data_IF_741174801981
#
_entry.id   IF_741174801981
#
_cell.length_a   1.000
_cell.length_b   1.000
_cell.length_c   1.000
_cell.angle_alpha   90.00
_cell.angle_beta   90.00
_cell.angle_gamma   90.00
#
_symmetry.space_group_name_H-M   'P 1'
#
loop_
_entity.id
_entity.type
_entity.pdbx_description
1 polymer ?
#
# COMPACT_ATOMS: atom_id res chain seq x y z
N UNK A 1 6.34 -6.86 14.86
CA UNK A 1 6.98 -7.15 13.78
C UNK A 1 7.22 -6.46 12.41
N UNK A 2 8.65 -6.46 12.31
CA UNK A 2 8.79 -5.56 10.90
C UNK A 2 9.21 -6.44 9.55
N UNK A 3 8.29 -5.92 8.34
CA UNK A 3 8.92 -6.45 7.46
C UNK A 3 10.24 -5.98 6.31
N UNK A 4 10.62 -6.86 5.82
CA UNK A 4 12.22 -6.92 5.35
C UNK A 4 11.87 -7.50 3.71
N UNK A 5 13.01 -7.69 3.07
CA UNK A 5 12.84 -8.21 1.69
C UNK A 5 13.22 -9.41 1.40
N UNK A 6 13.64 -10.10 2.41
CA UNK A 6 14.03 -11.35 2.44
C UNK A 6 12.51 -12.14 2.98
N UNK A 7 12.03 -11.72 3.32
CA UNK A 7 10.41 -11.66 3.99
C UNK A 7 9.03 -11.93 2.98
N UNK A 8 9.08 -10.34 2.24
CA UNK A 8 8.65 -10.21 1.00
C UNK A 8 8.91 -11.68 -0.05
N UNK A 9 9.78 -11.78 -0.22
CA UNK A 9 10.04 -12.66 -1.39
C UNK A 9 9.68 -14.00 -1.13
N UNK A 10 10.24 -14.17 0.45
CA UNK A 10 9.38 -16.09 0.95
C UNK A 10 8.09 -15.84 0.61
N UNK A 11 7.54 -14.82 0.98
CA UNK A 11 5.98 -14.51 1.25
C UNK A 11 5.35 -14.96 -0.52
N UNK A 12 6.01 -13.47 -1.02
CA UNK A 12 5.73 -13.80 -2.82
C UNK A 12 5.95 -15.41 -3.37
N UNK A 13 7.06 -15.88 -3.47
CA UNK A 13 7.25 -17.16 -3.50
C UNK A 13 6.31 -18.32 -3.03
N UNK A 14 6.11 -17.94 -1.62
CA UNK A 14 5.13 -19.08 -1.75
C UNK A 14 2.99 -18.88 -2.07
N UNK A 15 3.07 -17.60 -2.22
CA UNK A 15 1.71 -17.12 -3.13
C UNK A 15 1.86 -17.38 -4.44
N UNK A 16 3.04 -17.70 -5.33
CA UNK A 16 3.67 -18.07 -6.86
C UNK A 16 2.72 -19.75 -6.56
N UNK A 17 4.16 -20.47 -5.50
CA UNK A 17 3.43 -21.63 -5.71
C UNK A 17 2.25 -22.52 -5.23
N UNK A 18 1.82 -21.26 -4.36
CA UNK A 18 0.22 -22.01 -4.38
C UNK A 18 -0.86 -21.29 -5.41
N UNK A 19 -0.57 -20.20 -5.89
CA UNK A 19 -2.15 -19.64 -6.86
C UNK A 19 -1.08 -20.29 -8.62
N UNK A 20 -0.04 -20.87 -8.58
CA UNK A 20 0.41 -20.86 -10.08
C UNK A 20 0.72 -19.50 -10.61
N UNK A 21 0.69 -18.40 -10.09
CA UNK A 21 1.23 -16.88 -10.71
C UNK A 21 2.19 -17.10 -10.10
N UNK A 22 2.62 -16.02 -11.24
CA UNK A 22 4.21 -15.36 -11.38
C UNK A 22 3.81 -13.73 -11.46
N UNK A 23 3.02 -13.22 -11.47
CA UNK A 23 2.59 -11.86 -10.96
C UNK A 23 1.99 -11.33 -10.31
N UNK A 24 1.99 -10.48 -9.61
CA UNK A 24 1.11 -10.31 -8.37
C UNK A 24 1.39 -8.55 -7.97
N UNK A 25 0.44 -8.13 -8.20
CA UNK A 25 -0.25 -6.65 -7.68
C UNK A 25 0.36 -6.23 -6.35
N UNK A 26 1.35 -5.85 -5.30
CA UNK A 26 1.65 -5.47 -3.58
C UNK A 26 1.34 -4.27 -3.68
N UNK A 27 0.06 -4.03 -2.77
CA UNK A 27 -0.26 -2.40 -2.20
C UNK A 27 -0.44 -2.66 -0.89
N UNK A 28 -0.91 -2.01 0.10
CA UNK A 28 -0.64 -1.98 1.65
C UNK A 28 0.65 -1.21 2.03
N UNK A 29 1.19 -1.76 3.40
CA UNK A 29 2.21 -1.27 3.42
C UNK A 29 3.49 -1.57 3.13
N UNK A 30 3.59 -3.64 3.33
CA UNK A 30 4.79 -3.81 2.33
C UNK A 30 5.32 -3.31 0.92
N UNK A 31 4.76 -2.47 0.40
CA UNK A 31 4.70 -2.51 -1.43
C UNK A 31 6.03 -0.99 -0.95
N UNK A 32 5.87 -0.46 0.61
CA UNK A 32 7.23 0.27 -0.09
C UNK A 32 9.22 0.18 0.13
N UNK A 33 8.68 -1.44 0.42
CA UNK A 33 9.62 -2.42 -0.06
C UNK A 33 10.51 -2.32 -1.06
N UNK A 34 9.51 -2.77 -2.15
CA UNK A 34 9.26 -2.43 -4.05
C UNK A 34 10.23 -1.28 -4.08
N UNK A 35 10.12 -0.08 -3.62
CA UNK A 35 10.06 1.41 -3.86
C UNK A 35 11.76 2.04 -3.45
N UNK A 36 11.44 1.65 -2.30
CA UNK A 36 12.45 2.62 -1.55
C UNK A 36 13.68 2.26 -1.23
N UNK A 37 14.65 2.99 -0.99
CA UNK A 37 15.71 2.43 -0.30
C UNK A 37 15.45 3.54 1.15
N UNK A 38 16.42 3.44 2.71
CA UNK A 38 16.49 3.98 3.73
C UNK A 38 15.06 3.74 4.09
N UNK A 39 14.37 3.02 4.39
CA UNK A 39 13.11 3.28 4.47
C UNK A 39 12.78 3.46 6.06
N UNK A 40 11.82 4.47 6.48
CA UNK A 40 11.97 4.58 8.10
C UNK A 40 11.23 3.22 8.85
N UNK A 41 11.64 2.86 9.95
CA UNK A 41 11.48 1.71 10.64
C UNK A 41 9.80 1.41 11.02
N UNK A 42 9.10 2.65 10.90
CA UNK A 42 7.52 2.85 11.02
C UNK A 42 6.70 2.23 9.67
N UNK A 43 7.39 2.86 8.46
CA UNK A 43 6.77 2.13 7.52
C UNK A 43 6.79 0.06 7.07
N UNK A 44 7.88 -0.30 8.17
CA UNK A 44 8.28 -1.56 7.89
C UNK A 44 7.28 -2.10 8.97
N UNK A 45 6.61 -1.68 9.73
CA UNK A 45 5.89 -1.82 10.79
C UNK A 45 4.38 -2.89 10.31
N UNK A 46 4.91 -4.08 9.80
CA UNK A 46 3.34 -5.03 9.15
C UNK A 46 4.51 -6.58 9.16
N UNK A 47 3.10 -7.54 9.48
CA UNK A 47 3.58 -8.96 9.40
C UNK A 47 2.72 -9.62 7.79
N UNK A 48 1.82 -8.34 7.32
CA UNK A 48 1.19 -9.29 5.75
C UNK A 48 1.99 -8.48 4.68
N UNK A 49 1.46 -9.25 3.46
CA UNK A 49 1.57 -8.65 2.45
C UNK A 49 0.16 -8.88 1.80
N UNK A 50 -0.25 -7.58 1.22
CA UNK A 50 -1.54 -6.96 0.91
C UNK A 50 -1.20 -7.60 -0.81
N UNK A 51 -1.30 -8.74 -1.59
CA UNK A 51 -1.29 -8.71 -2.96
C UNK A 51 -2.73 -9.75 -3.75
N UNK A 52 -3.07 -9.28 -5.17
CA UNK A 52 -3.66 -9.70 -5.84
C UNK A 52 -3.12 -10.23 -7.16
N UNK A 53 -3.43 -11.09 -8.01
CA UNK A 53 -2.75 -11.60 -9.40
C UNK A 53 -3.67 -11.18 -10.08
N UNK A 54 -3.42 -9.94 -10.92
CA UNK A 54 -3.87 -9.23 -11.56
C UNK A 54 -4.16 -10.30 -13.08
N UNK A 55 -3.49 -11.28 -14.06
CA UNK A 55 -3.16 -11.62 -14.87
C UNK A 55 -4.31 -13.37 -14.61
N UNK A 56 -4.73 -13.45 -13.55
CA UNK A 56 -5.66 -14.55 -13.00
C UNK A 56 -6.57 -14.32 -13.86
N UNK A 57 -7.69 -15.62 -14.38
CA UNK A 57 -9.06 -15.96 -15.22
C UNK A 57 -10.36 -15.55 -14.26
N UNK A 58 -9.87 -16.07 -12.57
CA UNK A 58 -10.52 -15.43 -11.52
C UNK A 58 -9.33 -15.18 -10.42
N UNK A 59 -9.58 -14.05 -10.40
CA UNK A 59 -8.80 -12.91 -9.17
C UNK A 59 -9.69 -13.45 -8.08
N UNK A 60 -10.89 -13.34 -7.68
CA UNK A 60 -11.49 -13.61 -6.34
C UNK A 60 -11.16 -14.75 -5.93
N UNK A 61 -11.49 -15.85 -6.98
CA UNK A 61 -10.66 -17.53 -6.47
C UNK A 61 -9.42 -17.54 -5.83
N UNK A 62 -9.10 -16.87 -6.70
CA UNK A 62 -6.78 -16.92 -6.49
C UNK A 62 -6.98 -16.22 -5.17
N UNK A 63 -7.71 -14.98 -4.53
CA UNK A 63 -7.86 -14.61 -3.57
C UNK A 63 -8.25 -15.28 -2.41
N UNK A 64 -9.30 -16.01 -2.65
CA UNK A 64 -9.63 -16.71 -1.68
C UNK A 64 -8.44 -17.69 -1.36
N UNK A 65 -8.27 -18.48 -2.35
CA UNK A 65 -7.16 -19.76 -2.14
C UNK A 65 -6.23 -19.04 -1.01
N UNK A 66 -5.25 -17.91 -1.61
CA UNK A 66 -4.08 -17.47 -1.03
C UNK A 66 -4.69 -16.99 0.59
N UNK A 67 -5.89 -16.52 0.77
CA UNK A 67 -6.30 -16.33 2.29
C UNK A 67 -6.61 -17.56 2.88
N UNK A 68 -7.10 -18.64 2.60
CA UNK A 68 -7.43 -20.12 3.11
C UNK A 68 -6.35 -20.62 3.55
N UNK A 69 -5.15 -20.65 3.09
CA UNK A 69 -3.53 -21.42 2.91
C UNK A 69 -2.86 -20.49 3.24
N UNK A 70 -2.54 -19.27 3.28
CA UNK A 70 -1.42 -18.69 3.36
C UNK A 70 -1.80 -17.31 4.16
N UNK A 71 -2.88 -16.97 4.58
CA UNK A 71 -3.68 -15.56 5.27
C UNK A 71 -3.39 -15.62 6.68
N UNK A 72 -3.82 -14.88 7.35
CA UNK A 72 -3.36 -14.28 8.75
C UNK A 72 -3.73 -16.16 10.02
N UNK A 73 -4.54 -16.74 9.54
CA UNK A 73 -5.35 -17.53 10.29
C UNK A 73 -4.86 -19.23 10.19
N UNK A 74 -3.82 -19.48 8.89
CA UNK A 74 -3.33 -20.00 8.26
C UNK A 74 -2.71 -21.02 9.44
N UNK A 75 -1.77 -22.06 9.18
CA UNK A 75 -0.58 -22.97 9.67
C UNK A 75 0.12 -22.31 9.19
N UNK A 76 0.40 -21.53 7.72
CA UNK A 76 1.82 -21.37 7.04
C UNK A 76 2.03 -20.01 8.40
N UNK A 77 0.99 -18.87 8.34
CA UNK A 77 1.22 -18.31 9.23
C UNK A 77 1.56 -18.22 10.77
N UNK A 78 1.19 -19.09 11.32
CA UNK A 78 1.57 -19.39 12.51
C UNK A 78 3.01 -20.18 12.32
N UNK A 79 3.45 -20.44 11.89
CA UNK A 79 5.15 -21.01 11.25
C UNK A 79 5.49 -20.03 11.29
N UNK A 80 5.39 -18.89 9.99
CA UNK A 80 6.13 -18.05 9.48
C UNK A 80 6.34 -16.75 10.40
N UNK A 81 5.40 -16.25 11.22
CA UNK A 81 4.87 -15.45 11.65
C UNK A 81 4.77 -13.77 10.81
N UNK A 82 4.47 -14.42 9.57
CA UNK A 82 4.43 -13.55 8.52
C UNK A 82 3.30 -14.60 7.82
N UNK A 83 2.53 -13.40 6.83
CA UNK A 83 0.86 -13.59 6.06
C UNK A 83 1.10 -13.09 4.79
N UNK A 84 0.33 -13.65 3.85
CA UNK A 84 -0.34 -13.47 2.38
C UNK A 84 -1.86 -13.32 3.02
N UNK A 85 -1.67 -11.27 2.50
CA UNK A 85 -3.36 -10.81 2.24
C UNK A 85 -3.51 -10.46 1.26
N UNK A 86 -4.64 -11.91 0.56
CA UNK A 86 -5.00 -11.90 -0.71
C UNK A 86 -6.32 -10.67 -0.24
N UNK A 87 -6.05 -9.77 -1.51
CA UNK A 87 -6.93 -8.93 -1.83
C UNK A 87 -7.76 -8.64 -3.05
N UNK A 88 -8.49 -8.02 -3.55
CA UNK A 88 -8.92 -7.52 -4.75
C UNK A 88 -8.69 -5.84 -5.38
N UNK A 89 -8.44 -6.46 -6.56
CA UNK A 89 -8.29 -4.29 -7.04
C UNK A 89 -8.92 -3.65 -6.28
N UNK A 90 -10.08 -3.26 -5.85
CA UNK A 90 -10.82 -2.54 -5.15
C UNK A 90 -10.26 -2.04 -3.60
N UNK A 91 -9.63 -3.20 -3.13
CA UNK A 91 -9.36 -2.64 -1.35
C UNK A 91 -8.43 -1.72 -1.56
N UNK A 92 -7.43 -1.67 -2.55
CA UNK A 92 -6.38 -0.02 -2.68
C UNK A 92 -7.59 0.73 -3.44
N UNK A 93 -7.43 1.76 -2.50
CA UNK A 93 -8.36 3.00 -3.17
C UNK A 93 -7.71 4.03 -3.80
N UNK A 94 -7.16 3.27 -5.28
CA UNK A 94 -5.85 4.31 -5.80
C UNK A 94 -6.77 5.41 -6.77
N UNK A 95 -5.84 6.36 -7.55
CA UNK A 95 -6.68 7.01 -8.61
C UNK A 95 -6.78 6.32 -9.66
N UNK A 96 -7.30 6.40 -10.34
CA UNK A 96 -7.40 5.24 -12.20
C UNK A 96 -6.37 5.27 -12.92
N UNK A 97 -5.04 5.75 -13.01
CA UNK A 97 -4.13 5.99 -13.59
C UNK A 97 -3.12 5.54 -13.37
N UNK A 98 -3.20 5.03 -11.77
CA UNK A 98 -1.95 4.44 -11.42
C UNK A 98 -1.25 3.37 -12.00
N UNK A 99 -2.12 2.66 -12.97
CA UNK A 99 -0.55 1.38 -13.62
C UNK A 99 0.01 2.03 -14.45
N UNK A 100 -0.08 3.18 -14.24
CA UNK A 100 1.37 4.31 -15.83
C UNK A 100 2.20 4.44 -14.45
N UNK A 101 2.13 4.47 -13.11
CA UNK A 101 3.56 4.76 -12.22
C UNK A 101 4.11 3.56 -11.55
N UNK A 102 3.87 2.35 -12.27
CA UNK A 102 4.06 1.34 -11.70
C UNK A 102 5.54 0.86 -11.68
N UNK A 103 6.32 0.28 -10.63
CA UNK A 103 7.75 -0.79 -10.80
C UNK A 103 7.34 -1.81 -11.04
N UNK A 104 8.24 -2.97 -11.58
CA UNK A 104 8.22 -4.25 -11.07
C UNK A 104 9.64 -4.56 -9.93
N UNK A 105 9.10 -5.16 -9.57
CA UNK A 105 10.41 -5.61 -8.09
C UNK A 105 9.83 -7.27 -8.63
N UNK A 106 11.53 -7.29 -8.65
CA UNK A 106 11.76 -8.92 -8.78
C UNK A 106 12.97 -9.46 -7.93
N UNK A 107 12.52 -9.53 -6.59
CA UNK A 107 13.80 -10.48 -5.64
C UNK A 107 14.22 -11.18 -5.88
N UNK A 108 15.61 -11.58 -4.66
CA UNK A 108 16.29 -12.51 -5.29
C UNK A 108 16.09 -13.63 -4.75
N UNK A 109 15.11 -13.41 -3.33
CA UNK A 109 14.55 -15.01 -3.30
C UNK A 109 13.23 -15.21 -3.27
N UNK A 110 12.63 -14.90 -4.88
CA UNK A 110 11.56 -15.64 -5.55
C UNK A 110 11.65 -15.65 -6.95
N UNK A 111 12.56 -15.49 -7.60
CA UNK A 111 12.77 -16.48 -9.00
C UNK A 111 12.14 -16.08 -9.94
N UNK A 112 11.40 -16.09 -11.00
CA UNK A 112 10.40 -15.74 -11.33
C UNK A 112 9.35 -14.86 -11.36
N UNK A 113 9.08 -14.43 -10.30
CA UNK A 113 8.02 -13.96 -9.58
C UNK A 113 7.80 -12.36 -9.21
N UNK A 114 7.47 -11.78 -10.19
CA UNK A 114 7.31 -9.95 -10.23
C UNK A 114 5.98 -9.39 -9.62
N UNK A 115 6.26 -8.92 -8.54
CA UNK A 115 5.60 -7.71 -7.63
C UNK A 115 5.64 -6.50 -8.88
N UNK A 116 4.30 -6.17 -8.96
CA UNK A 116 3.68 -4.87 -9.80
C UNK A 116 3.41 -4.05 -8.58
N UNK A 117 4.26 -2.63 -8.61
CA UNK A 117 3.99 -2.09 -7.08
C UNK A 117 3.48 -0.58 -7.62
N UNK A 118 2.68 0.08 -6.86
CA UNK A 118 1.99 1.26 -7.24
C UNK A 118 2.99 2.57 -6.88
N UNK A 119 2.77 3.08 -6.92
CA UNK A 119 3.64 4.76 -7.09
C UNK A 119 3.59 4.91 -5.12
N UNK A 120 4.06 5.33 -4.37
CA UNK A 120 3.89 5.33 -2.83
C UNK A 120 3.14 6.82 -2.80
N UNK A 121 2.75 7.37 -3.49
CA UNK A 121 1.57 8.85 -3.47
C UNK A 121 0.10 7.94 -3.34
N UNK A 122 0.31 6.87 -4.76
CA UNK A 122 -1.14 6.57 -4.77
C UNK A 122 -1.30 5.16 -3.83
N UNK A 123 -0.15 4.44 -2.90
CA UNK A 123 -0.35 3.63 -1.63
C UNK A 123 -0.98 4.69 -0.86
N UNK A 124 -0.33 6.35 -0.43
CA UNK A 124 -0.92 7.05 0.69
C UNK A 124 -1.92 7.74 0.43
N UNK A 125 -2.33 7.60 -0.89
CA UNK A 125 -3.78 7.96 -1.02
C UNK A 125 -4.42 6.93 -0.21
N UNK A 126 -4.47 5.34 -0.65
CA UNK A 126 -5.30 4.77 -0.29
C UNK A 126 -5.17 4.58 1.60
N UNK A 127 -4.40 4.89 1.83
CA UNK A 127 -3.72 4.34 3.34
C UNK A 127 -4.64 6.01 4.13
N UNK A 128 -4.71 6.90 3.25
CA UNK A 128 -5.33 8.46 4.07
C UNK A 128 -7.08 8.04 3.75
N UNK A 129 -7.25 7.71 2.70
CA UNK A 129 -8.35 6.82 3.06
C UNK A 129 -9.20 6.23 3.90
N UNK A 130 -8.90 5.45 4.48
CA UNK A 130 -8.80 4.56 5.34
C UNK A 130 -8.66 5.22 6.80
N UNK A 131 -7.51 5.68 6.68
CA UNK A 131 -6.75 6.60 7.97
C UNK A 131 -7.23 5.71 9.67
N UNK A 132 -6.63 4.77 9.31
CA UNK A 132 -6.44 3.74 10.53
C UNK A 132 -5.10 4.44 11.62
N UNK A 133 -4.93 3.93 12.43
CA UNK A 133 -3.63 4.24 13.33
C UNK A 133 -2.57 4.38 13.03
N UNK A 134 -2.76 2.65 12.60
CA UNK A 134 -1.35 1.84 11.61
C UNK A 134 -1.03 3.25 10.63
N UNK A 135 -2.01 3.80 9.98
CA UNK A 135 -1.92 4.19 8.50
C UNK A 135 -1.64 5.53 8.75
N UNK A 136 -2.04 6.41 9.73
CA UNK A 136 -1.61 7.94 10.18
C UNK A 136 0.09 7.66 10.13
N UNK A 137 0.29 6.91 11.12
CA UNK A 137 1.74 6.64 11.72
C UNK A 137 2.52 6.28 10.01
N UNK A 138 2.22 5.27 9.14
CA UNK A 138 3.11 5.22 7.73
C UNK A 138 3.34 6.34 7.26
N UNK A 139 2.15 6.95 7.29
CA UNK A 139 1.82 8.30 6.64
C UNK A 139 2.50 9.46 7.07
N UNK A 140 2.60 9.40 8.27
CA UNK A 140 3.47 10.54 8.83
C UNK A 140 5.00 9.86 9.03
N UNK A 141 5.71 8.85 8.83
CA UNK A 141 7.10 8.70 8.72
C UNK A 141 7.12 8.52 7.25
N UNK A 142 6.70 8.18 6.12
CA UNK A 142 6.63 8.12 5.01
C UNK A 142 7.06 10.03 4.23
N UNK A 143 6.16 11.03 4.69
CA UNK A 143 5.66 12.23 4.67
C UNK A 143 7.39 12.92 5.26
N UNK A 144 7.57 12.73 6.47
CA UNK A 144 9.04 13.33 7.12
C UNK A 144 10.36 12.85 6.70
N UNK A 145 10.45 11.66 5.85
CA UNK A 145 11.23 10.95 4.94
C UNK A 145 11.72 11.73 3.79
N UNK A 146 10.34 12.19 2.93
CA UNK A 146 10.32 12.96 2.15
C UNK A 146 9.98 11.31 0.67
N UNK A 147 9.85 10.61 1.27
CA UNK A 147 8.76 9.18 0.29
C UNK A 147 7.61 9.51 -0.10
N UNK A 148 6.78 10.37 0.44
CA UNK A 148 5.30 10.91 0.36
C UNK A 148 5.17 12.12 0.18
N UNK A 149 4.53 12.83 -0.77
CA UNK A 149 4.47 13.99 -1.00
C UNK A 149 3.20 14.67 -1.03
N UNK A 150 3.05 15.54 -0.09
CA UNK A 150 1.29 15.48 0.08
C UNK A 150 0.99 16.50 -1.44
N UNK A 151 1.61 17.17 -1.90
CA UNK A 151 1.42 18.14 -3.03
C UNK A 151 0.73 17.12 -3.89
N UNK A 152 1.67 16.08 -4.06
CA UNK A 152 1.08 14.71 -5.46
C UNK A 152 -0.26 14.67 -4.58
N UNK A 153 -0.32 14.27 -3.78
CA UNK A 153 -1.41 13.60 -3.57
C UNK A 153 -2.87 14.35 -4.03
N UNK A 154 -2.31 15.81 -3.50
CA UNK A 154 -3.55 16.95 -3.82
C UNK A 154 -4.08 16.93 -5.34
N UNK A 155 -2.75 16.70 -6.08
CA UNK A 155 -3.16 16.41 -7.65
C UNK A 155 -3.73 15.02 -7.87
N UNK A 156 -3.64 13.91 -7.37
CA UNK A 156 -3.98 12.92 -7.69
C UNK A 156 -5.64 12.35 -6.99
N UNK A 157 -5.99 12.87 -6.02
CA UNK A 157 -7.16 12.39 -5.44
C UNK A 157 -8.61 12.29 -6.17
N UNK A 158 -8.58 13.53 -6.69
CA UNK A 158 -9.88 13.81 -7.69
C UNK A 158 -9.71 12.21 -8.57
N UNK A 159 -8.85 11.81 -9.01
CA UNK A 159 -8.86 10.61 -9.43
C UNK A 159 -9.40 9.19 -9.10
N UNK A 160 -8.80 9.19 -7.92
CA UNK A 160 -9.81 8.06 -7.42
C UNK A 160 -11.83 7.92 -7.81
N UNK A 161 -11.66 6.61 -8.08
CA UNK A 161 -13.19 6.23 -8.18
C UNK A 161 -14.14 6.85 -7.39
N UNK A 162 -15.19 7.56 -7.16
CA UNK A 162 -16.34 8.24 -6.87
C UNK A 162 -16.69 7.00 -5.67
N UNK A 163 -17.15 5.63 -6.35
CA UNK A 163 -17.50 4.54 -6.27
C UNK A 163 -16.67 4.16 -4.71
N UNK A 164 -15.65 4.36 -4.80
CA UNK A 164 -14.39 3.80 -3.85
C UNK A 164 -14.32 4.78 -2.96
N UNK A 165 -15.16 6.29 -2.87
CA UNK A 165 -14.54 7.06 -1.94
C UNK A 165 -16.69 8.11 -1.29
N UNK A 166 -17.69 7.42 -2.01
CA UNK A 166 -18.81 7.72 -1.42
C UNK A 166 -19.37 7.86 -0.17
N UNK A 167 -18.87 7.21 0.90
CA UNK A 167 -18.96 6.84 1.92
C UNK A 167 -18.20 8.01 3.21
N UNK A 168 -16.93 8.85 2.27
CA UNK A 168 -16.39 9.83 3.01
C UNK A 168 -16.45 10.73 2.52
N UNK A 169 -16.94 12.20 3.38
CA UNK A 169 -17.95 13.19 2.66
C UNK A 169 -16.47 14.14 2.51
N UNK A 170 -16.57 14.99 1.38
CA UNK A 170 -15.24 15.44 1.12
C UNK A 170 -14.39 16.63 1.81
N UNK A 171 -15.38 16.72 2.78
CA UNK A 171 -14.68 17.94 3.60
C UNK A 171 -13.54 17.37 4.65
N UNK A 172 -13.91 15.96 4.58
CA UNK A 172 -13.27 14.55 5.70
C UNK A 172 -11.53 14.33 4.68
N UNK A 173 -11.91 14.04 3.37
CA UNK A 173 -10.87 13.79 2.46
C UNK A 173 -9.82 14.93 2.47
N UNK A 174 -10.30 16.19 3.06
CA UNK A 174 -9.94 17.58 2.67
C UNK A 174 -8.95 18.05 3.68
N UNK A 175 -9.89 17.24 4.74
CA UNK A 175 -8.85 17.60 6.57
C UNK A 175 -7.82 16.35 6.88
N UNK A 176 -8.20 15.13 5.85
CA UNK A 176 -7.10 14.16 5.98
C UNK A 176 -5.83 14.67 5.02
N UNK A 177 -6.21 14.99 4.18
CA UNK A 177 -4.88 15.91 3.06
C UNK A 177 -4.17 17.03 3.73
N UNK A 178 -4.71 17.85 4.67
CA UNK A 178 -4.09 18.87 5.15
C UNK A 178 -3.12 18.15 6.99
N UNK A 179 -3.60 17.05 7.55
CA UNK A 179 -3.00 16.86 8.44
C UNK A 179 -1.76 15.94 7.62
N UNK A 180 -1.90 15.45 6.27
CA UNK A 180 -0.10 14.35 6.13
C UNK A 180 0.44 15.74 5.47
N UNK A 181 -0.14 17.00 5.18
CA UNK A 181 0.87 18.07 4.88
C UNK A 181 1.81 18.41 5.85
N UNK A 182 0.75 18.22 7.37
CA UNK A 182 1.46 18.85 8.53
C UNK A 182 2.36 18.04 9.01
N UNK A 183 2.60 16.94 8.79
CA UNK A 183 3.52 15.75 9.22
C UNK A 183 5.11 16.31 8.79
N UNK A 184 4.68 17.00 7.62
CA UNK A 184 5.97 18.18 6.82
C UNK A 184 6.71 18.72 7.90
N UNK A 185 6.28 18.88 9.36
CA UNK A 185 6.50 20.05 9.69
C UNK A 185 6.37 21.37 9.30
N UNK A 186 5.72 21.38 8.15
CA UNK A 186 5.35 23.34 7.61
C UNK A 186 3.95 23.31 8.10
N UNK A 187 3.05 24.47 8.30
CA UNK A 187 2.16 24.54 8.53
C UNK A 187 0.96 24.64 6.81
N UNK A 188 -0.20 23.89 7.60
CA UNK A 188 -0.70 23.64 6.70
C UNK A 188 -1.38 24.58 5.74
N UNK A 189 -1.81 23.94 4.49
CA UNK A 189 -2.73 24.81 3.39
C UNK A 189 -3.27 25.81 4.21
N UNK A 190 -4.19 25.98 5.15
CA UNK A 190 -5.25 26.74 6.19
C UNK A 190 -4.67 27.74 6.87
N UNK A 191 -3.69 27.32 7.37
CA UNK A 191 -2.59 28.44 8.04
C UNK A 191 -1.98 29.37 7.33
N UNK A 192 -1.65 29.12 6.29
CA UNK A 192 -0.73 30.16 5.19
C UNK A 192 -1.80 30.89 4.84
N UNK A 193 -2.88 30.81 4.64
CA UNK A 193 -3.80 31.55 4.21
C UNK A 193 -4.60 32.86 5.38
N UNK A 194 -4.22 32.45 6.82
CA UNK A 194 -3.75 33.81 7.69
C UNK A 194 -2.75 34.52 7.60
N UNK A 195 -2.25 33.95 7.40
CA UNK A 195 -0.16 34.64 7.43
C UNK A 195 -0.53 36.11 6.28
N UNK A 196 -1.43 35.95 5.57
CA UNK A 196 -1.80 36.64 3.98
C UNK A 196 -2.11 37.79 3.97
N UNK A 197 -3.50 37.83 5.09
CA UNK A 197 -4.49 38.58 5.72
C UNK A 197 -4.45 39.31 7.01
#
# INVERSE_FOLDING_TARGET
MTMNRAKLDRLLKAAAHRSGQSRFVLVGSAAVLGRGKNIPADMLQTNEIDIYAPDADDIEAVTEDLQAYLGKDSAFAFINGNYVDGVTPKTAKMPTDWPSRTVEYAGIGCPGVIAIVPDLNDIAISKMLAWRDKDRTWLAAGTRAGMIDSATMHLRIDRVPEELVRDIPRYEIERRLDEVERFTGRPGKAARIQEIL
#
